data_IF_606071285654
#
_entry.id   IF_606071285654
#
_cell.length_a   1.000
_cell.length_b   1.000
_cell.length_c   1.000
_cell.angle_alpha   90.00
_cell.angle_beta   90.00
_cell.angle_gamma   90.00
#
_symmetry.space_group_name_H-M   'P 1'
#
loop_
_entity.id
_entity.type
_entity.pdbx_description
1 polymer ?
#
# COMPACT_ATOMS: atom_id res chain seq x y z
N UNK A 1 16.38 -5.84 20.67
CA UNK A 1 17.10 -7.22 21.01
C UNK A 1 15.45 -8.26 21.31
N UNK A 2 16.02 -9.64 20.82
CA UNK A 2 15.36 -10.44 20.96
C UNK A 2 15.72 -11.42 21.96
N UNK A 3 14.69 -12.31 22.76
CA UNK A 3 15.06 -13.42 23.67
C UNK A 3 14.05 -13.81 23.28
N UNK A 4 14.02 -15.23 23.53
CA UNK A 4 13.14 -16.57 23.74
C UNK A 4 13.58 -17.17 25.11
N UNK A 5 12.17 -17.81 25.43
CA UNK A 5 12.16 -18.51 26.72
C UNK A 5 11.34 -19.48 26.69
N UNK A 6 11.85 -21.04 27.21
CA UNK A 6 10.97 -22.10 26.99
C UNK A 6 10.18 -22.57 28.38
N UNK A 7 9.10 -22.46 28.08
CA UNK A 7 8.94 -23.12 29.42
C UNK A 7 7.87 -24.38 29.24
N UNK A 8 8.30 -25.45 29.47
CA UNK A 8 7.40 -27.22 29.37
C UNK A 8 7.76 -26.64 27.37
N UNK A 9 6.81 -27.52 27.05
CA UNK A 9 6.36 -27.09 25.71
C UNK A 9 6.16 -25.90 24.46
N UNK A 10 5.70 -24.96 25.45
CA UNK A 10 5.95 -23.62 24.89
C UNK A 10 6.67 -22.54 24.98
N UNK A 11 7.55 -22.37 23.39
CA UNK A 11 8.49 -21.21 23.57
C UNK A 11 7.63 -20.06 23.39
N UNK A 12 8.32 -19.42 24.17
CA UNK A 12 7.86 -17.54 24.24
C UNK A 12 8.95 -17.02 23.53
N UNK A 13 8.61 -15.57 22.32
CA UNK A 13 9.41 -14.60 22.14
C UNK A 13 8.88 -13.49 22.57
N UNK A 14 9.94 -12.70 23.51
CA UNK A 14 10.34 -11.35 23.46
C UNK A 14 10.87 -11.00 23.14
N UNK A 15 10.36 -9.06 22.97
CA UNK A 15 11.17 -8.54 22.06
C UNK A 15 10.61 -7.18 22.05
N UNK A 16 12.36 -6.24 21.92
CA UNK A 16 11.64 -4.48 22.48
C UNK A 16 12.26 -4.50 21.03
N UNK A 17 11.53 -3.37 20.29
CA UNK A 17 11.64 -2.99 18.90
C UNK A 17 11.56 -1.84 18.82
N UNK A 18 12.21 -0.48 18.42
CA UNK A 18 12.15 0.93 18.52
C UNK A 18 10.81 0.88 17.62
N UNK A 19 10.04 1.88 17.69
CA UNK A 19 8.72 2.40 16.75
C UNK A 19 8.92 3.39 16.53
N UNK A 20 8.10 4.11 15.48
CA UNK A 20 8.12 5.21 15.26
C UNK A 20 6.57 5.11 14.67
N UNK A 21 6.04 6.62 14.95
CA UNK A 21 4.35 7.11 14.37
C UNK A 21 4.85 8.12 13.19
N UNK A 22 3.69 6.91 11.99
CA UNK A 22 3.47 7.30 10.41
C UNK A 22 2.25 8.21 10.29
N UNK A 23 1.97 8.50 9.74
CA UNK A 23 0.66 8.75 8.95
C UNK A 23 0.82 7.93 7.62
N UNK A 24 0.00 7.47 7.69
CA UNK A 24 -0.82 6.88 6.38
C UNK A 24 -2.03 6.88 5.78
N UNK A 25 -2.46 6.81 4.53
CA UNK A 25 -3.27 6.98 3.48
C UNK A 25 -4.01 5.26 3.65
N UNK A 26 -5.58 5.76 3.57
CA UNK A 26 -6.38 4.34 3.55
C UNK A 26 -6.85 4.08 1.68
N UNK A 27 -6.80 3.07 1.12
CA UNK A 27 -7.61 2.76 -0.32
C UNK A 27 -8.65 2.99 0.08
N UNK A 28 -9.41 2.96 1.31
CA UNK A 28 -11.29 2.81 1.36
C UNK A 28 -11.46 4.42 0.77
N UNK A 29 -12.72 4.46 0.22
CA UNK A 29 -13.13 5.81 -0.40
C UNK A 29 -14.22 6.48 0.79
N UNK A 30 -14.76 7.67 1.08
CA UNK A 30 -15.74 7.91 1.60
C UNK A 30 -16.95 7.35 0.83
N UNK A 31 -17.95 6.67 1.46
CA UNK A 31 -19.22 6.61 1.57
C UNK A 31 -20.02 7.70 0.58
N UNK A 32 -20.46 7.56 -0.41
CA UNK A 32 -21.19 8.57 -0.89
C UNK A 32 -22.97 8.74 -0.88
N UNK A 33 -23.22 9.19 0.32
CA UNK A 33 -24.79 9.44 0.51
C UNK A 33 -24.98 8.35 1.28
N UNK A 34 -26.11 8.81 2.29
CA UNK A 34 -27.06 7.46 3.14
C UNK A 34 -27.59 6.58 2.05
N UNK A 35 -26.89 5.27 2.04
CA UNK A 35 -27.51 4.39 1.26
C UNK A 35 -26.77 3.72 -0.27
N UNK A 36 -25.24 4.31 0.12
CA UNK A 36 -24.44 3.12 -0.71
C UNK A 36 -23.88 2.75 0.34
N UNK A 37 -24.10 0.96 0.29
CA UNK A 37 -23.55 0.13 0.86
C UNK A 37 -22.00 -0.36 0.76
N UNK A 38 -22.02 0.26 -0.59
CA UNK A 38 -20.62 -0.52 -1.15
C UNK A 38 -19.51 -0.13 -0.78
N UNK A 39 -18.41 -1.04 -0.47
CA UNK A 39 -17.06 -0.18 -0.22
C UNK A 39 -16.04 -0.39 -1.05
N UNK A 40 -15.90 1.00 -1.68
CA UNK A 40 -15.25 1.56 -2.66
C UNK A 40 -13.68 1.90 -2.23
N UNK A 41 -12.47 1.28 -3.36
CA UNK A 41 -11.26 1.80 -2.93
C UNK A 41 -10.59 2.00 -4.05
N UNK A 42 -9.28 2.77 -3.97
CA UNK A 42 -8.36 2.99 -4.89
C UNK A 42 -7.45 1.77 -5.02
N UNK A 43 -6.06 2.02 -5.93
CA UNK A 43 -5.41 0.61 -5.82
C UNK A 43 -4.23 1.21 -5.40
N UNK A 44 -3.69 0.71 -4.44
CA UNK A 44 -2.36 0.46 -3.52
C UNK A 44 -1.37 -0.33 -3.67
N UNK A 45 -0.02 0.03 -4.29
CA UNK A 45 0.57 -0.77 -4.25
C UNK A 45 2.04 -0.31 -3.22
N UNK A 46 2.31 -1.49 -2.44
CA UNK A 46 3.85 -1.63 -1.75
C UNK A 46 4.85 -2.41 -2.07
N UNK A 47 6.00 -1.82 -2.67
CA UNK A 47 7.25 -2.72 -3.20
C UNK A 47 8.24 -2.31 -1.84
N UNK A 48 8.90 -3.26 -0.91
CA UNK A 48 10.08 -3.74 -0.97
C UNK A 48 11.04 -4.46 -1.39
N UNK A 49 12.62 -3.95 -1.07
CA UNK A 49 12.95 -4.70 -2.08
C UNK A 49 13.40 -5.02 -3.35
N UNK A 50 12.47 -4.14 -4.03
CA UNK A 50 12.86 -4.39 -5.43
C UNK A 50 12.56 -3.35 -6.71
N UNK A 51 14.15 -3.80 -7.33
CA UNK A 51 14.56 -2.65 -8.33
C UNK A 51 13.61 -1.69 -8.69
N UNK A 52 13.45 -0.77 -9.46
CA UNK A 52 12.19 -0.05 -10.72
C UNK A 52 11.69 -0.60 -11.13
N UNK A 53 13.17 -0.78 -12.50
CA UNK A 53 12.82 -1.98 -13.39
C UNK A 53 11.88 -2.66 -13.31
N UNK A 54 11.92 -3.59 -12.59
CA UNK A 54 10.99 -4.36 -12.10
C UNK A 54 9.45 -4.08 -11.61
N UNK A 55 9.50 -3.14 -10.63
CA UNK A 55 8.18 -2.43 -10.13
C UNK A 55 7.44 -1.78 -11.28
N UNK A 56 8.39 -1.36 -12.34
CA UNK A 56 7.59 -1.04 -13.62
C UNK A 56 6.76 -1.49 -14.51
N UNK A 57 8.00 -3.46 -14.60
CA UNK A 57 7.20 -4.00 -15.59
C UNK A 57 6.12 -4.78 -15.11
N UNK A 58 6.23 -4.84 -13.63
CA UNK A 58 5.31 -5.30 -13.13
C UNK A 58 3.61 -4.76 -12.82
N UNK A 59 4.03 -3.31 -12.93
CA UNK A 59 2.71 -2.38 -12.88
C UNK A 59 2.00 -2.10 -14.51
N UNK A 60 3.18 -1.88 -15.05
CA UNK A 60 2.18 -2.22 -16.59
C UNK A 60 1.73 -3.45 -17.42
N UNK A 61 2.32 -4.35 -16.79
CA UNK A 61 1.73 -5.43 -17.18
C UNK A 61 0.28 -5.55 -16.67
N UNK A 62 0.11 -5.38 -14.89
CA UNK A 62 -1.57 -5.46 -14.37
C UNK A 62 -2.23 -4.12 -15.03
N UNK A 63 -1.82 -3.20 -15.38
CA UNK A 63 -2.46 -1.72 -16.04
C UNK A 63 -2.84 -1.94 -17.40
N UNK A 64 -2.17 -2.67 -18.16
CA UNK A 64 -2.80 -3.29 -19.44
C UNK A 64 -3.42 -4.00 -19.57
N UNK A 65 -3.19 -5.02 -18.45
CA UNK A 65 -4.44 -6.58 -18.13
C UNK A 65 -5.44 -5.85 -17.46
N UNK A 66 -5.97 -5.04 -17.15
CA UNK A 66 -6.90 -4.86 -16.13
C UNK A 66 -7.42 -2.70 -16.79
N UNK A 67 -6.75 -2.65 -17.83
CA UNK A 67 -7.13 -1.37 -18.51
C UNK A 67 -6.69 -0.09 -17.08
N UNK A 68 -6.17 0.10 -16.76
CA UNK A 68 -6.02 1.11 -15.40
C UNK A 68 -5.40 2.22 -15.93
N UNK A 69 -5.89 3.01 -15.46
CA UNK A 69 -5.49 4.75 -15.53
C UNK A 69 -4.10 4.84 -15.32
N UNK A 70 -3.55 6.06 -15.26
CA UNK A 70 -1.91 6.54 -15.33
C UNK A 70 -1.52 6.03 -13.44
N UNK A 71 -0.36 5.42 -13.30
CA UNK A 71 0.00 4.95 -12.14
C UNK A 71 1.01 5.45 -11.85
N UNK A 72 0.96 6.17 -10.29
CA UNK A 72 1.94 7.20 -10.24
C UNK A 72 2.74 6.66 -9.29
N UNK A 73 4.43 6.29 -9.10
CA UNK A 73 5.20 5.53 -8.49
C UNK A 73 6.05 6.83 -7.78
N UNK A 74 5.80 6.03 -6.33
CA UNK A 74 6.66 7.39 -5.77
C UNK A 74 8.15 6.40 -4.58
N UNK A 75 8.80 6.90 -4.40
CA UNK A 75 10.26 6.59 -4.14
C UNK A 75 10.09 6.97 -2.61
N UNK A 76 10.13 5.85 -1.54
CA UNK A 76 9.96 5.75 -0.36
C UNK A 76 11.11 6.50 0.74
N UNK A 77 12.40 6.68 0.08
CA UNK A 77 13.52 7.02 0.64
C UNK A 77 13.99 6.55 1.20
N UNK A 78 13.78 4.86 0.89
CA UNK A 78 14.70 3.62 1.04
C UNK A 78 15.28 3.35 -0.26
N UNK A 79 16.21 2.67 -0.63
CA UNK A 79 16.67 2.02 -1.83
C UNK A 79 15.92 0.67 -2.20
N UNK A 80 15.25 1.04 -2.97
CA UNK A 80 14.27 0.20 -4.12
C UNK A 80 13.17 -0.30 -3.24
N UNK A 81 13.15 0.33 -2.69
CA UNK A 81 11.30 0.31 -2.08
C UNK A 81 10.76 1.84 -2.45
N UNK A 82 9.29 1.43 -3.15
CA UNK A 82 8.53 2.17 -3.69
C UNK A 82 7.03 2.27 -3.73
N UNK A 83 6.07 3.15 -2.97
CA UNK A 83 4.67 3.20 -3.34
C UNK A 83 4.25 3.08 -4.89
N UNK A 84 3.13 2.74 -5.06
CA UNK A 84 2.10 3.48 -6.50
C UNK A 84 0.87 3.43 -6.10
N UNK A 85 0.02 4.42 -6.87
CA UNK A 85 -1.34 4.99 -6.51
C UNK A 85 -1.43 4.88 -8.04
N UNK A 86 -3.06 4.32 -8.23
CA UNK A 86 -3.85 4.36 -9.24
C UNK A 86 -5.68 5.10 -8.52
N UNK A 87 -5.57 6.11 -9.47
CA UNK A 87 -6.59 6.41 -9.22
C UNK A 87 -8.39 6.39 -9.42
N UNK A 88 -8.51 4.96 -9.86
CA UNK A 88 -9.43 4.38 -10.35
C UNK A 88 -10.29 3.92 -8.73
N UNK A 89 -11.99 3.43 -9.19
CA UNK A 89 -13.02 3.03 -8.51
C UNK A 89 -12.63 1.53 -8.27
N UNK A 90 -12.70 0.47 -7.35
CA UNK A 90 -12.93 -0.52 -7.57
C UNK A 90 -13.60 -1.05 -6.16
N UNK A 91 -14.27 -1.68 -6.15
CA UNK A 91 -15.30 -2.72 -5.29
C UNK A 91 -14.16 -3.61 -4.51
N UNK A 92 -13.98 -3.77 -3.22
CA UNK A 92 -12.48 -4.31 -2.32
C UNK A 92 -12.50 -5.11 -2.50
N UNK A 93 -12.78 -6.79 -3.21
CA UNK A 93 -12.35 -7.53 -3.73
C UNK A 93 -12.18 -7.98 -5.03
N UNK A 94 -12.23 -6.58 -6.22
CA UNK A 94 -11.64 -6.69 -7.19
C UNK A 94 -10.06 -5.75 -6.58
N UNK A 95 -9.84 -4.76 -5.67
CA UNK A 95 -9.15 -3.71 -5.83
C UNK A 95 -7.87 -4.95 -5.21
N UNK A 96 -8.60 -5.87 -4.63
CA UNK A 96 -7.64 -6.58 -3.44
C UNK A 96 -7.18 -7.41 -4.36
N UNK A 97 -7.61 -8.20 -5.28
CA UNK A 97 -7.27 -9.19 -6.62
C UNK A 97 -6.15 -8.96 -7.31
N UNK A 98 -6.41 -7.15 -7.72
CA UNK A 98 -5.80 -6.32 -8.79
C UNK A 98 -4.36 -6.42 -7.68
N UNK A 99 -4.34 -6.22 -6.85
CA UNK A 99 -3.22 -5.95 -5.87
C UNK A 99 -1.96 -7.33 -5.44
N UNK A 100 -3.08 -8.32 -5.39
CA UNK A 100 -2.79 -9.77 -5.61
C UNK A 100 -2.00 -10.37 -6.37
N UNK A 101 -2.56 -10.19 -7.80
CA UNK A 101 -1.94 -10.62 -9.21
C UNK A 101 -0.86 -9.89 -9.33
N UNK A 102 -0.38 -8.72 -8.97
CA UNK A 102 0.66 -7.86 -9.22
C UNK A 102 2.01 -8.51 -8.17
N UNK A 103 2.84 -8.70 -9.55
CA UNK A 103 4.14 -9.31 -9.58
C UNK A 103 4.84 -8.76 -7.97
N UNK A 104 5.74 -9.33 -7.51
CA UNK A 104 6.62 -8.47 -6.72
C UNK A 104 6.11 -7.57 -5.23
N UNK A 105 4.93 -7.62 -5.59
CA UNK A 105 3.78 -6.70 -4.45
C UNK A 105 4.27 -7.41 -2.81
N UNK A 106 4.73 -6.51 -2.11
CA UNK A 106 5.23 -6.93 -0.23
C UNK A 106 4.10 -7.83 -0.18
N UNK A 107 4.26 -8.89 0.16
CA UNK A 107 3.18 -9.91 0.66
C UNK A 107 3.11 -9.77 1.80
N UNK A 108 3.55 -9.09 3.02
CA UNK A 108 2.81 -8.37 4.28
C UNK A 108 1.80 -7.71 3.91
N UNK A 109 2.08 -6.44 2.49
CA UNK A 109 1.04 -5.34 2.56
C UNK A 109 -0.49 -5.81 2.53
N UNK A 110 0.16 -7.04 1.11
CA UNK A 110 -1.28 -8.05 1.11
C UNK A 110 -1.98 -8.71 2.21
N UNK A 111 -1.28 -9.47 2.87
CA UNK A 111 -1.89 -10.09 4.30
C UNK A 111 -1.98 -9.05 5.17
N UNK A 112 -1.81 -8.03 5.23
CA UNK A 112 -2.40 -7.01 6.42
C UNK A 112 -3.74 -6.27 5.79
N UNK A 113 -3.31 -5.59 4.34
CA UNK A 113 -4.44 -5.18 3.49
C UNK A 113 -6.23 -6.37 3.41
N UNK A 114 -5.91 -7.44 3.10
CA UNK A 114 -7.02 -8.56 3.36
C UNK A 114 -7.47 -8.78 4.68
N UNK A 115 -6.70 -8.87 5.50
CA UNK A 115 -7.10 -9.10 7.40
C UNK A 115 -8.04 -7.60 7.60
N UNK A 116 -7.31 -6.86 7.16
CA UNK A 116 -8.37 -5.23 7.17
C UNK A 116 -9.22 -5.12 6.42
N UNK A 117 -9.33 -5.43 5.44
CA UNK A 117 -10.73 -4.83 4.59
C UNK A 117 -10.06 -3.94 3.91
N UNK A 118 -8.79 -3.04 3.74
CA UNK A 118 -8.87 -2.05 3.22
C UNK A 118 -6.98 -2.17 2.85
N UNK A 119 -6.00 -1.43 1.82
CA UNK A 119 -4.88 -1.12 2.00
C UNK A 119 -4.30 -0.21 2.80
N UNK A 120 -3.48 0.26 3.41
CA UNK A 120 -2.81 1.84 3.84
C UNK A 120 -1.70 1.80 3.54
N UNK A 121 -1.18 3.04 2.89
CA UNK A 121 0.12 3.40 2.73
C UNK A 121 0.84 4.56 3.58
N UNK A 122 1.85 4.61 3.57
CA UNK A 122 2.64 5.97 4.73
C UNK A 122 2.78 7.21 3.33
N UNK A 123 2.16 7.88 4.17
CA UNK A 123 2.79 9.68 3.13
C UNK A 123 3.71 10.80 3.69
N UNK A 124 3.61 10.33 5.12
CA UNK A 124 4.80 10.95 6.31
C UNK A 124 6.14 10.61 5.97
N UNK A 125 7.25 11.28 6.40
CA UNK A 125 8.42 10.51 5.98
C UNK A 125 8.49 10.03 7.84
N UNK A 126 9.80 8.62 7.46
CA UNK A 126 9.71 7.69 8.32
C UNK A 126 11.36 7.80 8.03
N UNK A 127 11.90 8.13 9.96
CA UNK A 127 13.49 8.15 10.09
C UNK A 127 13.97 8.86 9.18
N UNK A 128 13.48 10.09 9.37
CA UNK A 128 14.24 11.12 8.23
C UNK A 128 13.78 10.95 6.56
N UNK A 129 13.49 9.54 6.56
CA UNK A 129 12.90 9.43 4.73
C UNK A 129 11.67 9.64 4.37
N UNK A 130 11.85 10.81 3.25
CA UNK A 130 10.71 11.96 2.79
C UNK A 130 10.49 10.56 1.45
N UNK A 131 8.86 10.58 1.40
CA UNK A 131 8.37 10.25 0.23
C UNK A 131 8.24 11.15 -1.22
N UNK A 132 8.98 10.74 -2.02
CA UNK A 132 9.27 11.56 -3.59
C UNK A 132 8.59 11.01 -4.66
N UNK A 133 8.16 11.64 -5.74
CA UNK A 133 7.76 11.42 -6.38
C UNK A 133 8.43 10.99 -7.58
N UNK A 134 8.76 9.95 -8.14
CA UNK A 134 9.60 9.40 -9.05
C UNK A 134 8.75 8.92 -10.27
N UNK A 135 8.25 8.67 -11.18
CA UNK A 135 7.18 8.70 -12.35
C UNK A 135 5.88 8.36 -12.14
N UNK A 136 5.52 8.63 -13.59
CA UNK A 136 4.20 8.35 -13.96
C UNK A 136 4.14 7.04 -14.99
N UNK A 137 3.64 5.47 -14.88
CA UNK A 137 3.23 5.15 -15.77
C UNK A 137 1.89 5.61 -16.44
N UNK A 138 1.56 6.46 -17.75
CA UNK A 138 0.98 6.96 -18.33
C UNK A 138 0.19 5.69 -19.24
N UNK A 139 -1.03 5.98 -19.14
CA UNK A 139 -2.63 5.51 -19.48
C UNK A 139 -2.82 6.87 -20.59
N UNK A 140 -4.16 6.28 -21.35
CA UNK A 140 -5.37 6.85 -22.26
C UNK A 140 -6.55 6.43 -21.79
N UNK A 141 -6.95 6.01 -20.15
CA UNK A 141 -8.01 5.73 -19.51
C UNK A 141 -7.81 6.78 -18.37
N UNK A 142 -8.54 7.38 -18.55
CA UNK A 142 -8.99 8.80 -17.47
C UNK A 142 -9.45 8.33 -16.13
N UNK A 143 -9.06 8.97 -14.81
CA UNK A 143 -8.48 8.03 -13.57
C UNK A 143 -10.77 8.57 -13.17
N UNK A 144 -10.89 7.77 -12.25
CA UNK A 144 -12.47 7.92 -11.83
C UNK A 144 -12.36 8.42 -10.26
N UNK A 145 -11.32 8.74 -9.18
CA UNK A 145 -11.34 9.02 -8.53
C UNK A 145 -10.22 10.49 -8.30
N UNK A 146 -10.97 11.31 -7.34
CA UNK A 146 -10.20 12.84 -7.31
C UNK A 146 -9.36 12.50 -6.35
N UNK A 147 -8.03 12.09 -6.61
CA UNK A 147 -7.35 12.11 -4.86
C UNK A 147 -7.70 13.05 -3.64
N UNK A 148 -8.73 14.11 -3.58
CA UNK A 148 -9.02 15.03 -2.83
C UNK A 148 -10.10 14.47 -2.02
N UNK A 149 -10.80 13.19 -2.38
CA UNK A 149 -11.58 12.64 -1.73
C UNK A 149 -11.39 11.98 -0.71
N UNK A 150 -9.73 11.82 -0.71
CA UNK A 150 -9.31 10.93 0.65
C UNK A 150 -9.23 11.47 1.65
N UNK A 151 -9.93 10.94 2.39
CA UNK A 151 -10.33 11.61 3.71
C UNK A 151 -10.11 10.14 4.72
N UNK A 152 -9.49 9.31 4.41
CA UNK A 152 -9.07 8.25 5.77
C UNK A 152 -7.69 8.24 5.67
N UNK A 153 -6.95 9.33 6.45
CA UNK A 153 -5.84 9.25 7.10
C UNK A 153 -5.52 8.81 8.55
N UNK A 154 -4.66 8.01 8.78
CA UNK A 154 -4.54 7.05 10.02
C UNK A 154 -2.62 7.22 10.53
N UNK A 155 -2.91 7.50 11.78
CA UNK A 155 -1.40 7.38 12.60
C UNK A 155 -1.45 6.39 13.04
N UNK A 156 -0.31 5.52 12.44
CA UNK A 156 -0.06 3.93 13.15
C UNK A 156 1.36 3.91 13.37
N UNK A 157 1.82 3.07 14.13
CA UNK A 157 3.01 2.71 14.37
C UNK A 157 3.44 1.52 13.96
N UNK A 158 5.52 1.90 13.56
CA UNK A 158 5.79 1.06 12.44
C UNK A 158 7.35 0.64 13.12
N UNK A 159 8.02 -0.19 13.33
CA UNK A 159 9.55 -0.09 13.43
C UNK A 159 10.04 0.90 12.76
N UNK A 160 10.80 1.25 13.58
CA UNK A 160 11.89 2.06 13.53
C UNK A 160 13.18 1.32 12.62
N UNK A 161 13.28 2.17 11.34
CA UNK A 161 14.56 1.95 10.00
C UNK A 161 15.58 1.63 11.06
#
# INVERSE_FOLDING_TARGET
>A
MRTSKTIGKLRFYFGFDRMTSVTGVNSALPKTKAGDLENYHLLMWDFDGVKKRAVHDSLKRIQRRRNLPPIYVLGTGRPDSYHAYCFSKHKWEEAFLIVWQTKKVCSTFVKMGFVRGYFTLRFSPKSGRAITFDSVLKSSNPETVNPYQLKSFVQYLTKGG
#
